data_IF_701132584297
#
_entry.id   IF_701132584297
#
_cell.length_a   1.000
_cell.length_b   1.000
_cell.length_c   1.000
_cell.angle_alpha   90.00
_cell.angle_beta   90.00
_cell.angle_gamma   90.00
#
_symmetry.space_group_name_H-M   'P 1'
#
loop_
_entity.id
_entity.type
_entity.pdbx_description
1 polymer ?
#
# COMPACT_ATOMS: atom_id res chain seq x y z
N UNK A 1 25.29 -11.98 -35.12
CA UNK A 1 25.42 -11.23 -34.48
C UNK A 1 25.19 -11.51 -33.35
N UNK A 2 25.94 -11.61 -31.99
CA UNK A 2 25.83 -12.59 -30.74
C UNK A 2 25.12 -11.25 -30.16
N UNK A 3 23.48 -11.27 -29.61
CA UNK A 3 23.14 -10.31 -28.77
C UNK A 3 23.51 -10.63 -27.35
N UNK A 4 24.25 -9.77 -26.94
CA UNK A 4 24.57 -9.69 -25.34
C UNK A 4 23.23 -9.68 -24.49
N UNK A 5 23.36 -10.65 -23.53
CA UNK A 5 22.40 -10.25 -22.34
C UNK A 5 22.66 -10.08 -21.31
N UNK A 6 21.78 -8.53 -21.32
CA UNK A 6 22.47 -7.75 -20.05
C UNK A 6 21.63 -8.48 -18.84
N UNK A 7 22.24 -9.84 -18.67
CA UNK A 7 21.69 -10.50 -17.66
C UNK A 7 22.57 -10.26 -16.32
N UNK A 8 23.39 -9.24 -16.01
CA UNK A 8 24.46 -9.34 -15.43
C UNK A 8 24.17 -7.96 -14.58
N UNK A 9 23.55 -6.45 -14.39
CA UNK A 9 23.68 -5.45 -13.69
C UNK A 9 22.18 -5.24 -13.28
N UNK A 10 21.96 -5.21 -12.12
CA UNK A 10 20.66 -5.23 -11.30
C UNK A 10 20.48 -3.57 -10.98
N UNK A 11 19.37 -3.50 -11.90
CA UNK A 11 18.52 -1.66 -12.15
C UNK A 11 18.11 -1.21 -11.07
N UNK A 12 18.42 0.17 -10.67
CA UNK A 12 17.87 0.91 -9.69
C UNK A 12 16.33 0.50 -9.05
N UNK A 13 15.64 0.50 -10.11
CA UNK A 13 14.26 -0.02 -10.24
C UNK A 13 14.05 -1.73 -9.56
N UNK A 14 14.57 -2.20 -10.03
CA UNK A 14 14.51 -3.67 -9.68
C UNK A 14 15.23 -4.01 -8.24
N UNK A 15 16.10 -3.33 -7.89
CA UNK A 15 16.67 -3.27 -6.38
C UNK A 15 15.68 -2.62 -5.38
N UNK A 16 14.67 -1.68 -6.32
CA UNK A 16 13.36 -1.21 -5.37
C UNK A 16 12.15 -2.45 -5.15
N UNK A 17 12.02 -3.33 -6.19
CA UNK A 17 11.27 -4.17 -6.28
C UNK A 17 11.38 -5.38 -5.51
N UNK A 18 12.82 -5.76 -5.55
CA UNK A 18 13.58 -6.85 -4.69
C UNK A 18 13.25 -6.49 -2.94
N UNK A 19 13.27 -5.31 -2.48
CA UNK A 19 13.15 -4.16 -1.03
C UNK A 19 11.75 -4.18 -0.56
N UNK A 20 10.75 -4.25 -1.98
CA UNK A 20 9.33 -4.15 -1.59
C UNK A 20 9.19 -5.70 -1.31
N UNK A 21 9.11 -6.44 -2.19
CA UNK A 21 8.49 -7.57 -2.51
C UNK A 21 9.06 -8.17 -0.96
N UNK A 22 9.82 -8.06 -0.56
CA UNK A 22 10.41 -8.52 0.92
C UNK A 22 10.02 -8.62 2.17
N UNK A 23 9.41 -7.38 2.10
CA UNK A 23 8.44 -6.59 3.49
C UNK A 23 8.05 -7.33 4.08
N UNK A 24 6.73 -8.62 3.47
CA UNK A 24 6.18 -9.25 4.03
C UNK A 24 7.17 -10.24 5.52
N UNK A 25 8.41 -11.03 4.83
CA UNK A 25 9.26 -11.48 5.75
C UNK A 25 9.98 -10.30 6.64
N UNK A 26 10.00 -9.06 6.55
CA UNK A 26 10.91 -8.70 6.76
C UNK A 26 10.39 -8.21 8.24
N UNK A 27 9.07 -8.01 7.80
CA UNK A 27 7.77 -7.09 8.43
C UNK A 27 7.58 -8.31 9.69
N UNK A 28 7.17 -9.69 9.60
CA UNK A 28 6.81 -10.42 10.04
C UNK A 28 7.88 -10.61 11.45
N UNK A 29 8.87 -10.65 10.69
CA UNK A 29 9.82 -10.54 12.27
C UNK A 29 10.23 -9.25 12.89
N UNK A 30 9.68 -8.51 12.33
CA UNK A 30 10.26 -6.43 12.86
C UNK A 30 10.05 -6.39 14.48
N UNK A 31 9.80 -7.55 15.00
CA UNK A 31 9.69 -7.54 16.65
C UNK A 31 11.10 -8.05 17.40
N UNK A 32 11.46 -9.58 16.56
CA UNK A 32 12.76 -9.94 16.64
C UNK A 32 13.95 -8.80 16.13
N UNK A 33 13.91 -8.37 14.89
CA UNK A 33 14.85 -7.59 13.92
C UNK A 33 14.07 -6.73 14.29
N UNK A 34 14.29 -5.60 15.53
CA UNK A 34 13.68 -4.19 14.88
C UNK A 34 13.98 -3.38 14.53
N UNK A 35 15.49 -3.46 14.23
CA UNK A 35 16.52 -2.36 13.03
C UNK A 35 16.39 -2.73 11.20
N UNK A 36 15.67 -3.79 11.29
CA UNK A 36 15.80 -4.30 9.34
C UNK A 36 14.58 -3.55 8.67
N UNK A 37 13.38 -3.48 9.74
CA UNK A 37 12.45 -2.90 8.75
C UNK A 37 12.77 -1.47 8.27
N UNK A 38 13.19 -0.81 9.63
CA UNK A 38 13.72 0.80 9.34
C UNK A 38 15.03 1.01 8.60
N UNK A 39 15.97 -0.08 8.44
CA UNK A 39 16.77 0.11 7.59
C UNK A 39 16.68 0.06 6.42
N UNK A 40 15.83 -1.05 5.77
CA UNK A 40 14.95 -1.42 4.59
C UNK A 40 13.91 -0.09 4.23
N UNK A 41 13.69 0.78 4.86
CA UNK A 41 12.73 1.89 5.23
C UNK A 41 13.77 3.20 4.26
N UNK A 42 14.39 3.58 5.19
CA UNK A 42 15.54 4.42 4.55
C UNK A 42 16.21 3.79 3.59
N UNK A 43 16.80 2.79 3.41
CA UNK A 43 16.98 2.42 2.06
C UNK A 43 16.66 2.55 0.74
N UNK A 44 15.25 2.24 0.90
CA UNK A 44 14.19 2.92 -0.03
C UNK A 44 13.52 3.96 -0.37
N UNK A 45 13.34 5.26 0.83
CA UNK A 45 13.59 6.55 0.51
C UNK A 45 14.87 6.94 -0.23
N UNK A 46 16.21 6.24 0.05
CA UNK A 46 17.19 7.05 -0.55
C UNK A 46 17.55 5.98 -2.31
N UNK A 47 16.71 5.44 -2.10
CA UNK A 47 16.38 4.51 -3.84
C UNK A 47 15.62 5.33 -4.54
N UNK A 48 14.34 5.61 -3.98
CA UNK A 48 13.89 6.63 -4.97
C UNK A 48 14.18 8.07 -5.18
N UNK A 49 14.83 8.75 -4.08
CA UNK A 49 15.54 9.69 -4.63
C UNK A 49 16.30 9.85 -5.61
N UNK A 50 17.27 8.43 -5.79
CA UNK A 50 18.50 8.23 -6.52
C UNK A 50 17.86 8.06 -7.85
N UNK A 51 16.45 7.34 -7.71
CA UNK A 51 15.81 6.55 -8.72
C UNK A 51 15.12 8.14 -9.94
N UNK A 52 14.94 9.34 -9.17
CA UNK A 52 14.48 10.70 -9.29
C UNK A 52 15.02 11.20 -10.43
N UNK A 53 16.60 11.29 -9.47
CA UNK A 53 17.59 11.82 -9.86
C UNK A 53 17.61 11.09 -11.06
N UNK A 54 18.12 10.12 -11.44
CA UNK A 54 18.82 9.25 -12.41
C UNK A 54 17.29 9.69 -13.91
N UNK A 55 16.04 9.73 -13.77
CA UNK A 55 15.21 9.51 -15.04
C UNK A 55 14.49 11.12 -15.30
N UNK A 56 15.34 12.09 -14.74
CA UNK A 56 14.33 13.28 -14.73
C UNK A 56 13.52 13.12 -14.26
N UNK A 57 12.84 14.33 -13.27
CA UNK A 57 11.29 14.78 -12.87
C UNK A 57 10.98 15.37 -13.62
N UNK A 58 9.70 15.10 -13.77
CA UNK A 58 8.58 16.70 -14.03
C UNK A 58 8.87 17.46 -13.54
N UNK A 59 8.63 18.56 -13.91
CA UNK A 59 8.30 19.73 -12.75
C UNK A 59 7.17 19.49 -11.50
N UNK A 60 5.67 18.70 -12.02
CA UNK A 60 4.97 18.20 -10.43
C UNK A 60 5.80 17.00 -9.95
N UNK A 61 5.87 16.29 -9.97
CA UNK A 61 6.69 15.19 -9.34
C UNK A 61 8.05 15.71 -8.53
N UNK A 62 8.32 16.81 -8.88
CA UNK A 62 9.81 17.76 -7.82
C UNK A 62 8.82 18.42 -6.94
N UNK A 63 8.22 19.09 -7.82
CA UNK A 63 7.48 19.48 -6.15
C UNK A 63 6.52 18.58 -5.11
N UNK A 64 6.03 17.52 -5.65
CA UNK A 64 5.70 16.02 -4.25
C UNK A 64 7.13 15.54 -3.99
N UNK A 65 8.05 15.52 -4.02
CA UNK A 65 8.92 15.13 -3.69
C UNK A 65 9.77 16.16 -2.52
N UNK A 66 9.50 17.70 -2.88
CA UNK A 66 9.98 18.77 -2.21
C UNK A 66 8.87 18.68 -1.02
N UNK A 67 7.28 18.67 -0.98
CA UNK A 67 6.63 18.95 -0.34
C UNK A 67 6.95 17.38 0.78
N UNK A 68 6.98 16.46 0.48
CA UNK A 68 7.44 15.04 1.14
C UNK A 68 8.90 15.73 2.29
N UNK A 69 9.82 16.01 1.74
CA UNK A 69 11.09 16.18 2.36
C UNK A 69 10.94 17.70 3.55
N UNK A 70 9.42 18.47 2.91
CA UNK A 70 9.18 19.71 3.80
C UNK A 70 8.38 19.36 4.77
N UNK A 71 7.80 18.48 4.66
CA UNK A 71 6.70 17.72 5.76
C UNK A 71 7.09 17.10 6.80
N UNK A 72 8.48 16.67 6.51
CA UNK A 72 9.56 15.90 7.35
C UNK A 72 10.36 16.86 7.53
N UNK A 73 10.86 17.91 7.13
CA UNK A 73 11.35 19.02 7.91
C UNK A 73 10.80 20.06 8.99
N UNK A 74 9.54 20.05 8.70
CA UNK A 74 8.47 21.05 9.30
C UNK A 74 8.04 20.29 11.01
N UNK A 75 8.08 19.30 10.86
CA UNK A 75 7.13 18.01 11.99
C UNK A 75 8.91 17.66 12.69
N UNK A 76 10.10 17.89 12.36
CA UNK A 76 11.14 18.24 13.23
C UNK A 76 11.21 19.31 13.80
N UNK A 77 10.98 20.54 12.69
CA UNK A 77 11.18 21.56 13.53
C UNK A 77 10.01 22.02 14.46
N UNK A 78 8.71 21.04 14.60
CA UNK A 78 7.93 21.88 15.11
C UNK A 78 7.80 21.13 16.71
N UNK A 79 8.20 19.88 16.05
CA UNK A 79 7.98 19.07 17.84
C UNK A 79 10.02 18.76 18.23
N UNK A 80 11.10 19.23 17.36
CA UNK A 80 12.58 18.90 18.08
C UNK A 80 12.59 17.59 17.84
N UNK A 81 12.33 16.72 17.60
CA UNK A 81 12.80 15.30 16.95
C UNK A 81 12.45 14.67 18.20
N UNK A 82 11.08 15.07 19.35
CA UNK A 82 10.47 14.70 20.23
C UNK A 82 9.21 14.00 19.61
N UNK A 83 8.92 12.76 19.10
CA UNK A 83 7.90 12.16 18.81
C UNK A 83 7.24 11.06 19.56
N UNK A 84 6.11 11.16 19.47
CA UNK A 84 4.95 9.67 20.20
C UNK A 84 5.54 8.51 19.45
N UNK A 85 5.51 8.91 18.16
CA UNK A 85 5.73 7.66 17.39
C UNK A 85 7.03 7.80 15.93
N UNK A 86 8.06 7.67 15.81
CA UNK A 86 8.61 8.35 14.87
C UNK A 86 8.20 7.62 13.34
N UNK A 87 7.80 6.90 13.25
CA UNK A 87 7.37 6.48 11.70
C UNK A 87 5.82 7.14 11.10
N UNK A 88 5.25 7.63 12.05
CA UNK A 88 4.48 8.78 11.54
C UNK A 88 4.61 9.97 10.58
N UNK A 89 6.41 10.69 11.14
CA UNK A 89 6.70 11.23 10.12
C UNK A 89 7.05 10.63 8.56
N UNK A 90 7.56 9.73 8.64
CA UNK A 90 7.74 8.87 7.56
C UNK A 90 6.42 8.70 6.36
N UNK A 91 5.64 7.99 7.12
CA UNK A 91 4.91 7.14 6.94
C UNK A 91 3.92 8.21 5.17
N UNK A 92 3.15 9.29 5.06
CA UNK A 92 3.02 10.04 3.94
C UNK A 92 4.08 10.46 3.21
N UNK A 93 5.42 10.94 3.44
CA UNK A 93 6.06 11.28 2.49
C UNK A 93 6.51 9.88 1.68
N UNK A 94 6.50 9.02 2.76
CA UNK A 94 6.51 7.59 1.98
C UNK A 94 5.78 7.41 1.09
N UNK A 95 4.50 7.19 1.03
CA UNK A 95 3.59 6.99 0.16
C UNK A 95 3.22 7.90 -0.72
N UNK A 96 3.72 9.10 -0.90
CA UNK A 96 4.08 9.74 -2.19
C UNK A 96 4.89 9.59 -2.64
N UNK A 97 5.87 9.26 -2.76
CA UNK A 97 7.29 8.69 -3.44
C UNK A 97 6.95 7.50 -4.02
N UNK A 98 6.32 6.60 -3.00
CA UNK A 98 5.96 5.34 -3.47
C UNK A 98 4.89 5.19 -4.72
N UNK A 99 3.90 5.66 -4.69
CA UNK A 99 2.86 5.67 -5.08
C UNK A 99 3.12 6.45 -6.90
N UNK A 100 3.86 7.64 -6.73
CA UNK A 100 4.93 7.67 -7.67
C UNK A 100 6.03 7.16 -8.98
N UNK A 101 6.73 6.17 -7.59
CA UNK A 101 7.73 5.55 -8.07
C UNK A 101 7.22 4.44 -8.59
N UNK A 102 5.78 3.92 -8.10
CA UNK A 102 4.47 2.81 -8.88
C UNK A 102 4.13 3.51 -10.79
N UNK A 103 3.85 4.49 -10.24
CA UNK A 103 2.91 5.23 -11.66
C UNK A 103 4.05 5.48 -13.07
N UNK A 104 5.74 5.85 -12.33
CA UNK A 104 6.30 5.68 -13.50
C UNK A 104 6.63 4.46 -13.97
N UNK A 105 6.74 3.66 -12.86
CA UNK A 105 7.24 2.15 -13.76
C UNK A 105 6.60 0.72 -13.22
N UNK A 106 5.09 1.06 -13.27
CA UNK A 106 4.36 0.43 -13.45
C UNK A 106 4.42 -0.89 -14.65
N UNK A 107 4.76 -0.41 -15.85
CA UNK A 107 4.92 -1.38 -16.80
C UNK A 107 6.21 -2.39 -16.54
N UNK A 108 7.11 -2.02 -15.61
CA UNK A 108 8.61 -2.28 -15.22
C UNK A 108 8.14 -3.09 -14.07
N UNK A 109 6.99 -2.97 -12.98
CA UNK A 109 6.61 -3.85 -12.23
C UNK A 109 6.20 -5.47 -12.51
N UNK A 110 5.09 -5.06 -13.73
CA UNK A 110 4.75 -6.05 -14.02
C UNK A 110 5.88 -6.95 -15.18
N UNK A 111 6.55 -6.20 -15.75
CA UNK A 111 8.49 -7.14 -16.09
C UNK A 111 8.71 -7.83 -15.09
N UNK A 112 9.05 -7.15 -13.79
CA UNK A 112 9.49 -7.49 -12.43
C UNK A 112 9.09 -8.81 -12.05
N UNK A 113 7.81 -8.71 -11.80
CA UNK A 113 7.02 -9.66 -11.11
C UNK A 113 7.03 -11.38 -12.18
N UNK A 114 7.12 -11.42 -13.71
CA UNK A 114 7.56 -11.69 -14.70
C UNK A 114 8.70 -12.24 -14.45
N UNK A 115 9.87 -11.86 -14.71
CA UNK A 115 10.99 -11.81 -14.86
C UNK A 115 11.85 -12.83 -13.53
N UNK A 116 11.25 -12.04 -12.16
CA UNK A 116 11.78 -12.58 -10.97
C UNK A 116 11.29 -13.62 -10.32
N UNK A 117 10.04 -14.20 -10.67
CA UNK A 117 9.14 -15.24 -10.61
C UNK A 117 9.53 -16.10 -9.31
N UNK A 118 10.59 -16.37 -9.51
CA UNK A 118 11.33 -17.23 -8.27
C UNK A 118 11.55 -16.85 -6.94
N UNK A 119 12.30 -15.52 -7.25
CA UNK A 119 12.52 -14.40 -5.81
C UNK A 119 10.98 -14.20 -5.10
N UNK A 120 10.08 -13.98 -5.92
CA UNK A 120 8.69 -13.52 -5.49
C UNK A 120 8.48 -14.65 -5.09
N UNK A 121 7.98 -16.23 -5.39
CA UNK A 121 7.26 -17.40 -5.04
C UNK A 121 8.33 -17.65 -4.00
N UNK A 122 9.44 -17.51 -3.53
CA UNK A 122 10.07 -18.00 -2.43
C UNK A 122 10.34 -16.96 -1.46
N UNK A 123 9.81 -15.59 -1.30
CA UNK A 123 9.29 -14.95 -0.56
C UNK A 123 7.72 -15.30 0.23
N UNK A 124 7.02 -15.72 -0.88
CA UNK A 124 5.95 -16.06 -0.67
C UNK A 124 5.40 -17.31 0.33
N UNK A 125 6.42 -18.06 -0.23
CA UNK A 125 6.69 -19.63 -0.04
C UNK A 125 7.39 -19.77 1.56
N UNK A 126 8.55 -19.04 1.57
CA UNK A 126 8.96 -18.64 3.27
C UNK A 126 7.82 -18.16 4.16
N UNK A 127 6.70 -17.14 3.76
CA UNK A 127 6.25 -16.43 4.40
C UNK A 127 4.75 -17.19 4.69
N UNK A 128 4.51 -17.92 4.51
CA UNK A 128 3.24 -18.95 4.04
C UNK A 128 3.89 -19.90 5.25
N UNK A 129 4.98 -20.55 4.83
CA UNK A 129 5.71 -21.41 6.06
C UNK A 129 6.21 -21.23 7.43
N UNK A 130 6.37 -19.89 7.24
CA UNK A 130 6.62 -18.91 8.78
C UNK A 130 5.31 -19.18 9.58
N UNK A 131 4.19 -18.43 8.62
CA UNK A 131 2.57 -18.54 9.31
C UNK A 131 2.47 -20.48 9.85
N UNK A 132 2.14 -20.90 8.86
CA UNK A 132 1.69 -22.19 9.41
C UNK A 132 2.61 -23.10 10.74
N UNK A 133 3.82 -23.24 10.63
CA UNK A 133 4.60 -23.31 11.55
C UNK A 133 4.43 -22.55 12.81
N UNK A 134 3.68 -21.87 12.73
CA UNK A 134 3.10 -20.56 13.76
C UNK A 134 1.93 -20.91 14.13
N UNK A 135 0.97 -21.53 13.19
CA UNK A 135 -0.25 -22.15 13.72
C UNK A 135 -0.24 -22.42 15.01
N UNK A 136 0.03 -23.80 15.29
CA UNK A 136 0.44 -24.50 16.70
C UNK A 136 0.90 -23.95 17.84
N UNK A 137 1.69 -22.99 17.75
CA UNK A 137 2.54 -22.40 18.71
C UNK A 137 1.64 -21.22 19.48
N UNK A 138 1.52 -21.47 20.79
CA UNK A 138 0.62 -20.62 21.83
C UNK A 138 1.23 -19.44 22.04
N UNK A 139 2.62 -19.18 21.74
CA UNK A 139 3.29 -17.78 21.93
C UNK A 139 2.89 -17.08 20.54
N UNK A 140 2.16 -17.94 19.07
CA UNK A 140 1.53 -16.60 18.29
C UNK A 140 0.44 -16.21 18.41
N UNK A 141 -0.30 -16.33 19.74
CA UNK A 141 -1.61 -15.53 20.15
C UNK A 141 -1.49 -15.07 21.25
N UNK A 142 -1.58 -13.82 21.43
CA UNK A 142 -1.16 -12.49 21.80
C UNK A 142 -3.17 -12.03 22.27
N UNK A 143 -3.35 -11.08 23.58
CA UNK A 143 -4.49 -10.54 23.86
C UNK A 143 -4.25 -9.11 23.63
N UNK A 144 -5.33 -8.85 22.89
CA UNK A 144 -5.52 -7.22 22.65
C UNK A 144 -6.60 -6.79 22.78
N UNK A 145 -6.82 -6.12 23.86
CA UNK A 145 -7.65 -5.77 24.59
C UNK A 145 -8.39 -7.18 25.57
N UNK A 146 -9.74 -7.50 25.52
CA UNK A 146 -10.22 -8.38 25.95
C UNK A 146 -10.68 -9.82 24.99
N UNK A 147 -10.03 -9.55 23.12
CA UNK A 147 -9.54 -10.69 22.88
C UNK A 147 -8.38 -11.42 22.09
N UNK A 148 -8.13 -12.98 22.47
CA UNK A 148 -6.84 -13.33 22.32
C UNK A 148 -7.04 -13.68 20.66
N UNK A 149 -6.03 -13.00 19.83
CA UNK A 149 -6.06 -13.05 18.24
C UNK A 149 -4.42 -13.75 18.25
N UNK A 150 -4.71 -14.47 16.65
CA UNK A 150 -3.79 -14.86 15.94
C UNK A 150 -2.71 -13.72 15.42
N UNK A 151 -1.46 -13.78 16.04
CA UNK A 151 -0.24 -12.61 15.39
C UNK A 151 1.14 -12.96 15.34
N UNK A 152 1.13 -14.53 15.14
CA UNK A 152 2.19 -15.31 13.89
C UNK A 152 3.53 -14.62 15.01
N UNK A 153 4.60 -14.85 13.89
CA UNK A 153 5.75 -14.07 14.69
C UNK A 153 5.42 -12.47 14.68
N UNK A 154 4.90 -11.62 14.05
CA UNK A 154 4.67 -10.23 13.72
C UNK A 154 4.07 -9.59 15.31
N UNK A 155 4.17 -10.44 16.33
CA UNK A 155 3.56 -9.82 17.11
C UNK A 155 2.06 -9.32 18.11
N UNK A 156 1.74 -8.31 16.84
CA UNK A 156 0.60 -8.12 16.27
C UNK A 156 -0.62 -8.23 15.80
N UNK A 157 -1.73 -8.32 16.21
CA UNK A 157 -2.56 -8.13 14.74
C UNK A 157 -2.78 -7.00 13.67
N UNK A 158 -2.35 -5.79 14.38
CA UNK A 158 -2.30 -4.83 13.73
C UNK A 158 -1.40 -4.88 12.54
N UNK A 159 -0.64 -5.18 13.13
CA UNK A 159 0.80 -5.87 12.36
C UNK A 159 0.82 -7.08 10.84
N UNK A 160 0.15 -7.86 12.20
CA UNK A 160 -0.01 -9.57 11.07
C UNK A 160 -0.83 -9.45 9.40
N UNK A 161 -2.21 -8.37 10.03
CA UNK A 161 -3.48 -8.81 9.04
C UNK A 161 -2.77 -7.14 7.78
N UNK A 162 -1.87 -6.11 7.78
CA UNK A 162 -1.67 -5.80 6.69
C UNK A 162 -0.47 -6.44 5.39
N UNK A 163 0.21 -7.23 6.43
CA UNK A 163 1.22 -8.24 5.94
C UNK A 163 0.43 -9.27 5.22
N UNK A 164 -0.59 -9.64 5.99
CA UNK A 164 -1.21 -10.95 4.91
C UNK A 164 -2.21 -10.01 3.99
N UNK A 165 -2.28 -9.33 3.86
CA UNK A 165 -3.61 -8.30 2.65
C UNK A 165 -2.38 -7.99 1.46
N UNK A 166 -0.85 -7.76 1.81
CA UNK A 166 0.18 -8.04 1.27
C UNK A 166 0.23 -9.31 0.07
N UNK A 167 0.50 -10.28 0.73
CA UNK A 167 1.01 -11.09 0.62
C UNK A 167 -0.29 -11.89 -0.45
N UNK A 168 -1.25 -11.41 0.00
CA UNK A 168 -2.77 -12.11 -0.72
C UNK A 168 -2.62 -11.40 -2.03
N UNK A 169 -2.29 -10.10 -2.27
CA UNK A 169 -1.97 -9.09 -3.21
C UNK A 169 -0.98 -9.37 -4.02
N UNK A 170 -0.13 -10.08 -3.87
CA UNK A 170 1.24 -10.91 -4.57
C UNK A 170 1.07 -12.20 -4.91
N UNK A 171 0.02 -13.00 -4.48
CA UNK A 171 -0.69 -14.56 -4.71
C UNK A 171 -1.69 -14.56 -5.80
N UNK A 172 -1.93 -13.08 -5.65
CA UNK A 172 -3.28 -12.77 -6.75
C UNK A 172 -2.50 -12.19 -8.34
N UNK A 173 -1.59 -11.42 -7.82
CA UNK A 173 -0.85 -11.36 -9.25
C UNK A 173 -0.21 -12.66 -9.63
N UNK A 174 0.85 -12.96 -9.02
CA UNK A 174 0.90 -14.51 -9.49
C UNK A 174 0.17 -15.43 -10.42
N UNK A 175 -0.88 -15.54 -9.32
CA UNK A 175 -1.88 -16.08 -10.22
C UNK A 175 -2.58 -15.66 -11.61
N UNK A 176 -3.22 -13.82 -11.18
CA UNK A 176 -2.91 -13.41 -12.90
C UNK A 176 -2.00 -14.08 -14.02
N UNK A 177 -0.59 -13.82 -13.54
CA UNK A 177 0.53 -13.78 -14.68
C UNK A 177 0.56 -15.70 -15.18
N UNK A 178 0.57 -16.63 -14.08
CA UNK A 178 1.15 -17.95 -14.28
C UNK A 178 -0.35 -18.93 -14.14
N UNK A 179 -1.81 -18.97 -13.73
CA UNK A 179 -2.62 -19.82 -13.38
C UNK A 179 -2.28 -20.90 -12.85
N UNK A 180 -1.47 -20.69 -12.22
CA UNK A 180 -1.25 -22.03 -11.28
C UNK A 180 -2.45 -22.61 -9.57
N UNK A 181 -3.29 -23.30 -10.03
CA UNK A 181 -3.86 -23.60 -8.48
C UNK A 181 -2.94 -23.10 -7.07
N UNK A 182 -1.82 -23.44 -6.93
CA UNK A 182 -1.16 -23.72 -6.11
C UNK A 182 -1.10 -22.10 -4.99
N UNK A 183 -1.20 -21.04 -5.98
CA UNK A 183 -1.65 -19.32 -5.49
C UNK A 183 -2.99 -19.44 -4.93
N UNK A 184 -3.96 -20.15 -5.59
CA UNK A 184 -5.40 -19.69 -4.96
C UNK A 184 -5.00 -20.58 -3.93
N UNK A 185 -4.66 -22.03 -3.83
CA UNK A 185 -4.46 -23.06 -2.39
C UNK A 185 -4.20 -21.41 -1.18
N UNK A 186 -3.05 -21.03 -1.75
CA UNK A 186 -1.80 -20.36 -0.96
C UNK A 186 -2.69 -19.14 -0.44
N UNK A 187 -3.96 -18.43 -1.20
CA UNK A 187 -4.29 -17.86 -0.47
C UNK A 187 -5.46 -17.92 0.57
N UNK A 188 -5.65 -18.98 0.81
CA UNK A 188 -6.15 -19.11 2.25
C UNK A 188 -5.51 -18.85 3.39
N UNK A 189 -4.32 -19.11 3.16
CA UNK A 189 -3.18 -18.63 4.62
C UNK A 189 -3.09 -17.03 4.74
N UNK A 190 -3.24 -16.17 3.83
CA UNK A 190 -3.24 -14.79 4.66
C UNK A 190 -4.68 -14.49 4.76
N UNK A 191 -5.97 -15.03 4.38
CA UNK A 191 -6.72 -15.06 5.04
C UNK A 191 -7.37 -15.49 6.39
N UNK A 192 -6.82 -16.95 6.51
CA UNK A 192 -6.60 -17.11 8.13
C UNK A 192 -6.24 -16.69 9.04
N UNK A 193 -5.04 -15.96 8.27
CA UNK A 193 -4.38 -15.13 9.48
C UNK A 193 -5.58 -13.62 10.02
N UNK A 194 -5.83 -13.10 8.92
CA UNK A 194 -6.96 -11.80 9.34
C UNK A 194 -8.41 -12.73 9.85
N UNK A 195 -8.50 -13.85 9.48
CA UNK A 195 -10.09 -14.44 10.31
C UNK A 195 -9.19 -15.06 11.33
N UNK A 196 -8.31 -15.44 12.12
CA UNK A 196 -7.75 -15.78 13.29
C UNK A 196 -7.35 -14.51 14.25
N UNK A 197 -7.29 -13.50 13.35
CA UNK A 197 -6.51 -12.30 14.36
C UNK A 197 -8.24 -11.32 14.63
N UNK A 198 -7.84 -10.23 14.71
CA UNK A 198 -8.69 -9.37 16.40
C UNK A 198 -9.75 -8.74 15.00
N UNK A 199 -9.05 -8.15 13.46
CA UNK A 199 -8.62 -6.58 13.27
C UNK A 199 -10.28 -6.95 12.42
N UNK A 200 -11.55 -6.42 12.75
CA UNK A 200 -12.75 -5.58 12.06
C UNK A 200 -12.88 -5.49 10.45
N UNK A 201 -11.40 -4.54 10.48
CA UNK A 201 -11.23 -3.65 9.45
C UNK A 201 -10.70 -4.50 7.97
N UNK A 202 -9.50 -4.95 8.31
CA UNK A 202 -8.93 -5.96 7.53
C UNK A 202 -10.04 -7.57 7.38
N UNK A 203 -10.81 -7.73 7.75
CA UNK A 203 -11.74 -8.85 7.07
C UNK A 203 -12.77 -8.18 6.18
N UNK A 204 -13.24 -6.96 6.40
CA UNK A 204 -13.73 -5.43 5.15
C UNK A 204 -12.39 -5.84 3.89
N UNK A 205 -11.26 -5.57 4.37
CA UNK A 205 -10.34 -5.27 3.36
C UNK A 205 -10.43 -6.93 2.25
N UNK A 206 -10.23 -7.65 3.15
CA UNK A 206 -10.07 -9.12 2.48
C UNK A 206 -11.46 -9.38 1.86
N UNK A 207 -12.54 -9.25 2.21
CA UNK A 207 -13.71 -9.65 1.18
C UNK A 207 -14.05 -8.42 -0.13
N UNK A 208 -13.23 -7.52 0.37
CA UNK A 208 -12.68 -6.65 -1.39
C UNK A 208 -11.93 -7.04 -1.65
N UNK A 209 -10.90 -7.67 -1.27
CA UNK A 209 -9.73 -8.05 -2.49
C UNK A 209 -10.40 -9.80 -2.67
N UNK A 210 -10.91 -10.57 -2.46
CA UNK A 210 -11.78 -11.68 -2.38
C UNK A 210 -12.31 -11.41 -3.82
N UNK A 211 -13.52 -10.26 -4.06
CA UNK A 211 -13.75 -9.54 -4.83
C UNK A 211 -13.25 -9.39 -5.85
N UNK A 212 -12.33 -8.70 -5.80
CA UNK A 212 -11.86 -7.92 -6.88
C UNK A 212 -11.20 -9.39 -8.07
N UNK A 213 -10.55 -10.10 -7.10
CA UNK A 213 -9.87 -11.26 -7.23
C UNK A 213 -10.77 -12.21 -8.44
N UNK A 214 -12.26 -12.72 -7.33
CA UNK A 214 -12.97 -13.40 -8.21
C UNK A 214 -13.70 -12.43 -9.75
N UNK A 215 -13.56 -11.19 -9.19
CA UNK A 215 -14.71 -10.26 -10.70
C UNK A 215 -13.14 -10.61 -12.02
N UNK A 216 -11.98 -10.77 -11.31
CA UNK A 216 -10.74 -11.23 -13.04
C UNK A 216 -11.04 -12.32 -13.12
N UNK A 217 -11.66 -13.53 -11.91
CA UNK A 217 -11.33 -14.97 -12.81
C UNK A 217 -13.23 -15.39 -13.26
N UNK A 218 -13.73 -14.33 -13.08
CA UNK A 218 -15.14 -15.21 -13.40
C UNK A 218 -15.60 -14.30 -14.61
N UNK A 219 -15.69 -14.59 -15.51
CA UNK A 219 -16.12 -13.83 -16.90
C UNK A 219 -17.82 -13.94 -17.37
N UNK A 220 -18.31 -14.66 -16.94
CA UNK A 220 -20.25 -14.96 -16.68
C UNK A 220 -20.53 -13.82 -15.47
N UNK A 221 -21.06 -12.91 -15.24
CA UNK A 221 -21.56 -11.89 -14.45
C UNK A 221 -22.86 -12.59 -13.90
N UNK A 222 -23.50 -13.35 -14.08
CA UNK A 222 -24.46 -13.76 -13.19
C UNK A 222 -23.29 -14.82 -12.33
N UNK A 223 -22.68 -15.76 -12.92
CA UNK A 223 -21.73 -16.93 -11.97
C UNK A 223 -20.87 -15.95 -11.07
N UNK A 224 -20.46 -15.18 -11.22
CA UNK A 224 -19.89 -14.09 -10.44
C UNK A 224 -20.84 -14.16 -8.89
N UNK A 225 -21.66 -13.00 -8.91
CA UNK A 225 -22.86 -12.79 -8.33
C UNK A 225 -23.30 -14.22 -7.19
N UNK A 226 -23.56 -15.15 -7.74
CA UNK A 226 -23.70 -16.59 -7.54
C UNK A 226 -22.69 -17.12 -6.20
N UNK A 227 -21.57 -16.77 -7.04
CA UNK A 227 -19.80 -17.19 -5.78
C UNK A 227 -19.92 -16.32 -4.68
N UNK A 228 -20.21 -14.91 -5.13
CA UNK A 228 -20.39 -13.83 -4.09
C UNK A 228 -21.48 -14.20 -3.18
N UNK A 229 -22.53 -14.62 -3.44
CA UNK A 229 -23.66 -15.18 -2.35
C UNK A 229 -23.28 -16.56 -1.87
N UNK A 230 -22.79 -17.23 -2.42
CA UNK A 230 -22.25 -18.54 -1.85
C UNK A 230 -20.91 -18.07 -0.66
N UNK A 231 -20.14 -17.26 -0.78
CA UNK A 231 -18.73 -17.20 -0.41
C UNK A 231 -19.43 -16.13 0.94
N UNK A 232 -20.31 -15.35 0.89
CA UNK A 232 -21.27 -14.35 1.85
C UNK A 232 -21.75 -15.36 3.04
N UNK A 233 -22.57 -16.46 2.57
CA UNK A 233 -23.01 -17.20 3.67
C UNK A 233 -21.72 -17.83 4.29
N UNK A 234 -20.97 -18.49 3.82
CA UNK A 234 -19.71 -19.10 4.41
C UNK A 234 -18.74 -18.18 4.79
N UNK A 235 -18.73 -17.20 4.65
CA UNK A 235 -17.92 -15.84 5.32
C UNK A 235 -18.77 -15.36 6.85
N UNK A 236 -20.17 -15.58 6.51
CA UNK A 236 -20.59 -15.41 7.96
C UNK A 236 -20.76 -16.16 9.02
N UNK A 237 -21.06 -17.92 8.45
CA UNK A 237 -20.80 -18.92 9.17
C UNK A 237 -19.43 -18.69 9.73
N UNK A 238 -18.33 -18.61 9.03
CA UNK A 238 -17.11 -18.63 10.12
C UNK A 238 -17.18 -17.43 10.74
N UNK A 239 -16.99 -16.42 10.40
CA UNK A 239 -17.00 -15.44 11.45
C UNK A 239 -18.14 -15.49 13.00
N UNK A 240 -18.89 -16.59 13.11
CA UNK A 240 -19.70 -16.75 14.28
C UNK A 240 -18.93 -17.47 14.86
N UNK A 241 -17.79 -18.40 13.98
CA UNK A 241 -17.17 -19.50 14.96
C UNK A 241 -15.30 -18.47 15.10
N UNK A 242 -15.41 -17.31 14.69
CA UNK A 242 -14.28 -17.11 14.98
C UNK A 242 -13.90 -15.55 16.14
N UNK A 243 -12.63 -15.48 16.32
CA UNK A 243 -12.14 -14.34 17.96
C UNK A 243 -13.18 -13.34 17.03
N UNK A 244 -13.12 -12.66 15.95
CA UNK A 244 -13.87 -11.53 15.54
C UNK A 244 -15.62 -11.29 15.96
N UNK A 245 -15.91 -12.72 16.26
CA UNK A 245 -17.21 -12.62 16.49
C UNK A 245 -17.80 -11.92 17.92
N UNK A 246 -16.79 -12.32 18.88
CA UNK A 246 -16.88 -11.36 20.13
C UNK A 246 -16.38 -9.79 20.24
N UNK A 247 -15.72 -9.18 19.12
CA UNK A 247 -15.66 -7.71 19.15
C UNK A 247 -17.28 -7.52 17.80
N UNK A 248 -17.82 -8.38 17.47
CA UNK A 248 -19.27 -7.94 17.21
C UNK A 248 -20.31 -7.70 18.52
N UNK A 249 -20.14 -8.96 19.15
CA UNK A 249 -21.00 -8.87 20.14
C UNK A 249 -21.12 -7.87 21.74
N UNK A 250 -19.39 -7.19 21.70
CA UNK A 250 -19.08 -6.00 22.09
C UNK A 250 -19.23 -4.95 22.38
N UNK A 251 -19.52 -4.87 20.14
CA UNK A 251 -20.36 -3.62 19.72
C UNK A 251 -21.48 -3.62 20.50
N UNK A 252 -22.21 -4.92 19.72
CA UNK A 252 -24.10 -4.92 20.54
C UNK A 252 -24.29 -4.57 21.43
N UNK A 253 -23.54 -4.97 22.48
CA UNK A 253 -23.98 -5.14 23.86
C UNK A 253 -23.52 -3.84 24.54
N UNK A 254 -22.48 -2.56 23.89
CA UNK A 254 -22.61 -1.10 23.75
C UNK A 254 -23.52 -0.56 23.02
N UNK A 255 -24.45 -0.77 22.39
CA UNK A 255 -24.80 0.01 21.71
C UNK A 255 -26.52 -0.20 22.79
N UNK A 256 -27.17 -1.57 23.57
CA UNK A 256 -28.06 -2.55 24.32
C UNK A 256 -27.76 -1.24 25.71
N UNK A 257 -26.68 -0.82 26.18
CA UNK A 257 -26.39 -0.08 27.46
C UNK A 257 -26.68 1.49 26.76
N UNK A 258 -27.14 1.93 25.68
CA UNK A 258 -27.19 3.40 25.43
C UNK A 258 -26.00 4.37 25.20
N UNK A 259 -24.92 3.09 24.35
CA UNK A 259 -24.03 3.89 24.07
C UNK A 259 -24.24 4.06 22.46
N UNK A 260 -24.14 5.34 21.52
CA UNK A 260 -24.19 5.61 20.24
C UNK A 260 -23.85 4.32 19.19
N UNK A 261 -23.89 4.07 18.32
CA UNK A 261 -24.15 2.89 17.60
C UNK A 261 -22.95 3.14 16.56
N UNK A 262 -22.58 4.16 16.17
CA UNK A 262 -21.08 4.53 15.60
C UNK A 262 -20.00 4.80 16.26
N UNK A 263 -20.32 4.75 18.10
CA UNK A 263 -19.08 4.70 18.86
C UNK A 263 -18.94 3.31 19.30
N UNK A 264 -20.17 2.52 19.01
CA UNK A 264 -20.16 1.06 19.75
C UNK A 264 -19.38 0.40 18.42
N UNK A 265 -19.73 0.49 17.16
CA UNK A 265 -18.93 0.62 15.67
C UNK A 265 -17.35 0.15 15.73
N UNK A 266 -17.69 1.77 16.13
CA UNK A 266 -16.00 2.25 15.73
C UNK A 266 -15.14 1.93 17.27
N UNK A 267 -16.02 1.13 18.05
CA UNK A 267 -14.76 0.77 19.30
C UNK A 267 -14.49 2.26 20.51
N UNK A 268 -15.24 3.52 20.31
CA UNK A 268 -15.21 4.91 20.98
C UNK A 268 -14.55 5.56 20.17
N UNK A 269 -14.21 5.81 18.82
CA UNK A 269 -13.27 6.97 18.04
C UNK A 269 -14.22 7.54 17.67
N UNK A 270 -15.54 7.31 17.43
CA UNK A 270 -16.57 8.18 16.74
C UNK A 270 -16.22 9.86 18.05
N UNK A 271 -15.85 9.38 19.56
CA UNK A 271 -16.22 10.79 20.10
C UNK A 271 -15.20 11.35 20.02
N UNK A 272 -13.79 10.68 19.74
CA UNK A 272 -12.73 11.70 19.47
C UNK A 272 -12.02 12.27 18.30
N UNK A 273 -12.81 11.55 17.67
CA UNK A 273 -13.11 12.14 16.01
C UNK A 273 -13.71 12.80 16.11
N UNK A 274 -14.93 13.37 16.99
CA UNK A 274 -15.84 14.36 16.43
C UNK A 274 -15.07 15.93 18.12
N UNK A 275 -13.94 15.28 18.59
CA UNK A 275 -13.87 15.98 19.61
C UNK A 275 -12.49 16.44 18.61
N UNK A 276 -11.69 16.23 17.68
CA UNK A 276 -10.45 16.36 17.21
C UNK A 276 -11.06 17.09 16.19
N UNK A 277 -11.98 16.93 15.21
CA UNK A 277 -12.48 17.69 14.61
C UNK A 277 -13.05 18.93 14.91
N UNK A 278 -13.81 19.41 16.02
CA UNK A 278 -14.20 20.46 16.13
C UNK A 278 -13.15 21.17 16.72
N UNK A 279 -11.68 20.60 17.54
CA UNK A 279 -10.96 21.41 17.64
C UNK A 279 -10.03 22.14 16.52
N UNK A 280 -9.58 21.18 15.78
CA UNK A 280 -8.87 21.66 14.31
C UNK A 280 -9.29 22.74 13.85
N UNK A 281 -10.71 22.53 13.36
CA UNK A 281 -11.84 23.98 12.65
C UNK A 281 -11.51 25.16 13.54
N UNK A 282 -11.12 25.16 14.79
CA UNK A 282 -10.81 26.71 15.48
C UNK A 282 -9.86 26.80 15.74
N UNK A 283 -8.77 25.86 15.36
CA UNK A 283 -7.70 26.40 14.76
C UNK A 283 -7.20 27.82 13.91
N UNK A 284 -6.21 28.40 13.84
CA UNK A 284 -5.73 29.52 13.12
C UNK A 284 -6.04 29.24 11.73
N UNK A 285 -6.00 29.92 10.48
CA UNK A 285 -6.24 29.52 9.25
C UNK A 285 -4.85 29.22 8.74
N UNK A 286 -3.73 29.37 8.90
CA UNK A 286 -2.71 29.23 8.83
C UNK A 286 -2.54 27.49 8.87
N UNK A 287 -3.03 27.02 10.23
CA UNK A 287 -2.82 25.65 11.09
C UNK A 287 -3.94 24.91 10.17
N UNK A 288 -4.96 25.46 9.83
CA UNK A 288 -6.06 24.82 9.11
C UNK A 288 -5.74 24.37 7.60
N UNK A 289 -5.02 25.30 7.05
CA UNK A 289 -4.19 25.03 6.20
C UNK A 289 -2.96 23.84 5.43
N UNK A 290 -1.84 24.01 6.83
CA UNK A 290 -0.76 23.61 6.67
C UNK A 290 -0.59 22.38 7.85
N UNK A 291 -1.36 22.25 9.17
CA UNK A 291 -1.68 21.36 9.56
C UNK A 291 -0.66 22.06 11.12
N UNK A 292 -0.40 20.73 12.32
CA UNK A 292 -0.12 21.31 13.29
C UNK A 292 1.19 20.34 13.50
N UNK A 293 0.91 19.34 12.86
CA UNK A 293 2.47 18.35 13.05
C UNK A 293 2.13 17.37 13.64
N UNK A 294 2.44 16.01 13.59
CA UNK A 294 2.12 14.88 14.11
C UNK A 294 2.28 14.38 15.19
N UNK A 295 2.32 15.15 16.69
CA UNK A 295 1.90 15.05 17.77
C UNK A 295 0.59 15.35 18.26
N UNK A 296 0.31 16.44 17.04
CA UNK A 296 -0.78 17.62 17.62
C UNK A 296 -2.20 16.73 18.42
N UNK A 297 -2.55 15.50 17.90
CA UNK A 297 -3.93 14.81 18.11
C UNK A 297 -3.19 14.70 19.27
N UNK A 298 -2.26 13.54 19.58
CA UNK A 298 -1.52 13.37 21.03
C UNK A 298 -1.70 13.52 22.01
N UNK A 299 -1.30 15.48 21.77
CA UNK A 299 -1.38 16.32 23.34
C UNK A 299 -2.40 17.20 23.29
N UNK A 300 -3.81 16.90 22.32
CA UNK A 300 -4.86 17.25 22.66
C UNK A 300 -5.87 16.65 23.27
N UNK A 301 -5.30 15.26 22.76
CA UNK A 301 -6.28 14.32 23.14
C UNK A 301 -5.65 13.42 24.38
N UNK A 302 -4.41 13.73 24.94
CA UNK A 302 -3.67 13.69 25.90
C UNK A 302 -4.41 14.23 27.27
N UNK A 303 -4.48 15.82 26.56
CA UNK A 303 -5.18 16.84 27.76
C UNK A 303 -6.61 16.41 27.93
N UNK A 304 -7.56 16.21 27.04
CA UNK A 304 -8.86 15.75 27.26
C UNK A 304 -9.27 14.43 27.73
N UNK A 305 -8.97 13.51 27.25
CA UNK A 305 -9.10 12.33 27.24
C UNK A 305 -7.95 11.59 28.67
N UNK A 306 -6.95 11.59 28.52
CA UNK A 306 -5.85 11.16 29.52
C UNK A 306 -5.12 10.25 29.07
N UNK A 307 -5.36 10.21 27.66
CA UNK A 307 -4.46 9.35 26.64
C UNK A 307 -3.43 10.11 25.40
N UNK A 308 -2.88 9.79 25.27
CA UNK A 308 -2.08 10.16 23.50
C UNK A 308 -2.89 9.20 22.90
N UNK A 309 -4.10 9.85 22.39
CA UNK A 309 -4.44 8.77 21.16
C UNK A 309 -4.28 9.50 19.47
N UNK A 310 -4.38 8.66 18.62
CA UNK A 310 -4.43 9.06 17.35
C UNK A 310 -5.31 8.67 16.76
N UNK A 311 -6.04 9.10 15.39
CA UNK A 311 -7.22 9.42 14.91
C UNK A 311 -7.61 7.85 14.44
N UNK A 312 -6.96 7.02 14.44
CA UNK A 312 -7.33 5.67 13.34
C UNK A 312 -8.02 6.27 11.98
N UNK A 313 -8.10 7.18 11.40
CA UNK A 313 -8.54 8.23 10.47
C UNK A 313 -7.50 8.86 9.40
N UNK A 314 -7.41 8.47 8.35
CA UNK A 314 -6.70 8.83 7.16
C UNK A 314 -7.04 10.22 7.40
N UNK A 315 -7.91 10.67 7.36
CA UNK A 315 -8.55 12.03 6.96
C UNK A 315 -8.51 12.92 7.84
N UNK A 316 -9.08 12.70 9.03
CA UNK A 316 -8.34 13.37 10.44
C UNK A 316 -7.19 13.38 10.88
N UNK A 317 -6.33 12.24 10.41
CA UNK A 317 -4.91 12.30 10.78
C UNK A 317 -4.22 13.42 9.91
N UNK A 318 -4.25 12.95 8.55
CA UNK A 318 -3.91 14.07 7.76
C UNK A 318 -3.95 15.78 7.95
N UNK A 319 -5.07 16.30 7.81
CA UNK A 319 -6.14 17.05 8.02
C UNK A 319 -5.14 18.00 9.07
N UNK A 320 -4.93 17.05 10.67
CA UNK A 320 -4.46 18.00 12.07
C UNK A 320 -3.24 17.69 11.52
N UNK A 321 -2.33 16.68 10.90
CA UNK A 321 -0.62 16.77 11.10
C UNK A 321 -0.37 17.81 9.59
N UNK A 322 -0.92 18.16 8.67
CA UNK A 322 -0.98 18.38 7.28
C UNK A 322 -1.67 19.42 6.57
N UNK A 323 -2.71 19.52 7.55
CA UNK A 323 -3.57 20.18 6.73
C UNK A 323 -4.52 19.89 5.63
N UNK A 324 -5.52 20.94 5.35
CA UNK A 324 -5.94 20.89 3.81
C UNK A 324 -5.23 20.68 2.56
N UNK A 325 -4.49 20.93 2.84
CA UNK A 325 -2.78 21.04 1.97
C UNK A 325 -2.81 19.45 1.55
N UNK A 326 -2.48 18.81 2.93
CA UNK A 326 -2.33 17.38 3.17
C UNK A 326 -3.02 16.40 2.67
N UNK A 327 -4.36 17.06 2.63
CA UNK A 327 -5.93 16.23 2.00
C UNK A 327 -5.61 15.99 0.79
N UNK A 328 -5.21 17.24 -0.27
CA UNK A 328 -5.52 17.57 -1.04
C UNK A 328 -4.19 16.72 -2.23
N UNK A 329 -3.10 16.57 -1.01
CA UNK A 329 -2.30 15.64 -1.83
C UNK A 329 -2.69 14.13 -1.73
N UNK A 330 -3.03 13.99 -0.82
CA UNK A 330 -2.95 12.58 -0.37
C UNK A 330 -4.68 11.56 -1.36
N UNK A 331 -5.44 12.89 -1.23
CA UNK A 331 -6.44 12.35 -2.45
C UNK A 331 -5.89 12.45 -4.14
N UNK A 332 -4.96 13.27 -4.08
CA UNK A 332 -4.34 13.75 -5.81
C UNK A 332 -3.27 12.23 -5.95
N UNK A 333 -2.57 11.87 -4.76
CA UNK A 333 -1.85 11.24 -4.56
C UNK A 333 -2.83 9.49 -5.47
N UNK A 334 -3.93 9.12 -4.78
CA UNK A 334 -4.90 7.98 -5.23
C UNK A 334 -5.47 8.77 -6.52
N UNK A 335 -5.98 9.53 -7.00
CA UNK A 335 -6.36 10.24 -8.37
C UNK A 335 -5.65 9.87 -9.37
N UNK A 336 -4.14 10.56 -9.03
CA UNK A 336 -3.27 10.54 -9.97
C UNK A 336 -2.93 8.78 -10.23
N UNK A 337 -2.59 7.73 -9.49
CA UNK A 337 -2.00 6.43 -9.43
C UNK A 337 -3.53 6.16 -10.32
N UNK A 338 -5.12 6.48 -10.06
CA UNK A 338 -6.16 5.39 -10.98
C UNK A 338 -6.00 5.99 -12.39
N UNK A 339 -5.69 7.26 -12.60
CA UNK A 339 -5.81 7.53 -13.94
C UNK A 339 -4.37 7.27 -14.24
N UNK A 340 -3.28 7.37 -13.99
CA UNK A 340 -1.86 6.92 -14.97
C UNK A 340 -2.02 5.47 -15.14
N UNK A 341 -2.28 4.75 -14.70
CA UNK A 341 -2.26 3.07 -14.02
C UNK A 341 -3.52 2.70 -15.25
N UNK A 342 -4.40 3.24 -15.06
CA UNK A 342 -5.41 3.22 -15.92
C UNK A 342 -5.76 3.62 -17.55
N UNK A 343 -4.46 4.66 -17.56
CA UNK A 343 -5.10 4.99 -19.31
C UNK A 343 -4.96 4.77 -20.13
N UNK A 344 -5.58 4.68 -21.18
CA UNK A 344 -6.15 3.64 -22.43
C UNK A 344 -6.68 2.69 -21.91
N UNK A 345 -6.80 2.47 -20.96
CA UNK A 345 -7.45 0.69 -20.11
C UNK A 345 -9.06 1.49 -19.68
N UNK A 346 -9.93 0.16 -20.25
CA UNK A 346 -11.37 0.04 -19.83
C UNK A 346 -11.61 -0.59 -18.99
N UNK A 347 -11.82 0.35 -17.71
CA UNK A 347 -12.35 -0.52 -16.89
C UNK A 347 -13.49 -0.49 -15.79
N UNK A 348 -14.19 -1.92 -15.49
CA UNK A 348 -16.00 -1.85 -14.82
C UNK A 348 -15.74 -1.04 -13.96
N UNK A 349 -16.92 -0.26 -13.47
CA UNK A 349 -17.51 0.10 -12.65
C UNK A 349 -17.18 -0.49 -11.24
N UNK A 350 -17.81 -1.84 -11.45
CA UNK A 350 -17.43 -2.74 -10.18
C UNK A 350 -16.03 -2.99 -9.74
N UNK A 351 -15.19 -3.04 -10.70
CA UNK A 351 -13.48 -3.16 -10.54
C UNK A 351 -13.42 -1.92 -9.58
N UNK A 352 -13.55 -1.14 -9.77
CA UNK A 352 -13.44 0.72 -9.74
C UNK A 352 -13.93 0.60 -8.56
N UNK A 353 -15.18 0.42 -7.85
CA UNK A 353 -15.55 0.37 -6.65
C UNK A 353 -15.15 -0.60 -5.45
N UNK A 354 -14.51 -1.52 -6.16
CA UNK A 354 -13.80 -2.50 -5.42
C UNK A 354 -12.31 -2.08 -4.82
N UNK A 355 -11.91 -1.70 -5.76
CA UNK A 355 -10.26 -0.84 -5.45
C UNK A 355 -10.57 0.54 -4.60
N UNK A 356 -11.63 1.23 -4.93
CA UNK A 356 -11.93 2.55 -3.79
C UNK A 356 -12.09 1.66 -2.36
N UNK A 357 -12.76 0.67 -2.60
CA UNK A 357 -13.38 0.07 -0.94
C UNK A 357 -12.22 -0.44 -0.35
N UNK A 358 -11.64 -1.04 -1.00
CA UNK A 358 -10.07 -1.89 -0.26
C UNK A 358 -9.40 -0.54 -0.14
N UNK A 359 -9.18 0.13 0.07
CA UNK A 359 -8.89 2.00 -0.06
C UNK A 359 -8.85 2.35 1.57
N UNK A 360 -10.52 2.50 0.68
CA UNK A 360 -11.59 3.45 2.12
C UNK A 360 -12.15 3.07 3.50
N UNK A 361 -12.16 1.26 3.44
CA UNK A 361 -12.52 0.55 4.50
C UNK A 361 -10.90 0.69 5.47
N UNK A 362 -9.72 0.79 5.00
CA UNK A 362 -9.07 0.96 5.93
C UNK A 362 -8.64 2.90 6.00
N UNK A 363 -8.62 3.11 5.01
CA UNK A 363 -8.58 4.74 5.48
C UNK A 363 -9.29 5.33 6.24
N UNK A 364 -10.63 4.90 6.67
CA UNK A 364 -11.94 5.26 7.44
C UNK A 364 -11.42 4.65 8.58
N UNK A 365 -11.11 3.05 8.80
CA UNK A 365 -11.08 2.27 10.21
C UNK A 365 -10.21 2.00 11.16
N UNK A 366 -8.78 2.46 10.22
CA UNK A 366 -7.59 1.27 10.77
C UNK A 366 -6.42 2.69 10.53
N UNK A 367 -6.53 3.70 9.08
CA UNK A 367 -5.18 4.60 8.96
C UNK A 367 -4.80 3.52 7.90
N UNK A 368 -4.64 4.22 6.66
CA UNK A 368 -4.23 3.52 5.25
C UNK A 368 -2.69 3.84 5.04
N UNK A 369 -2.55 4.84 4.86
CA UNK A 369 -1.10 4.85 5.22
C UNK A 369 -0.02 4.78 6.34
N UNK A 370 -0.86 4.45 6.86
CA UNK A 370 0.46 4.29 8.61
C UNK A 370 0.52 2.93 8.42
N UNK A 371 -0.11 1.90 7.86
CA UNK A 371 0.03 1.05 7.74
C UNK A 371 1.43 0.37 6.63
N UNK A 372 2.32 0.10 6.91
CA UNK A 372 3.25 0.37 5.39
C UNK A 372 3.22 -0.69 4.56
N UNK A 373 2.75 -1.85 5.18
CA UNK A 373 2.16 -3.46 4.26
C UNK A 373 0.64 -2.77 3.47
N UNK A 374 -0.31 -2.35 4.06
CA UNK A 374 -1.40 -1.65 3.84
C UNK A 374 -1.17 -1.00 2.08
N UNK A 375 -0.38 0.01 2.61
CA UNK A 375 0.18 0.92 1.40
C UNK A 375 1.19 0.17 0.19
N UNK A 376 1.79 -0.41 0.49
CA UNK A 376 2.64 -1.33 -0.46
C UNK A 376 1.55 -2.20 -1.22
N UNK A 377 0.61 -3.14 -0.65
CA UNK A 377 -0.17 -3.97 -1.44
C UNK A 377 -1.27 -3.37 -2.49
N UNK A 378 -1.35 -2.09 -2.16
CA UNK A 378 -2.62 -1.32 -3.18
C UNK A 378 -2.29 -0.67 -4.65
N UNK A 379 -1.34 -0.41 -5.24
CA UNK A 379 -0.26 -0.46 -6.28
C UNK A 379 -0.93 -1.92 -6.47
N UNK A 380 -0.38 -3.14 -6.41
CA UNK A 380 -0.80 -4.54 -6.75
C UNK A 380 -2.15 -4.98 -6.63
N UNK A 381 -2.99 -4.31 -6.86
CA UNK A 381 -4.22 -4.64 -6.42
C UNK A 381 -4.64 -3.85 -7.70
N UNK A 382 -4.06 -2.60 -8.00
CA UNK A 382 -4.20 -2.16 -8.96
C UNK A 382 -3.73 -2.82 -10.71
N UNK A 383 -2.34 -3.60 -10.49
CA UNK A 383 -1.78 -4.49 -11.50
C UNK A 383 -2.79 -5.26 -11.74
N UNK A 384 -3.58 -6.62 -10.59
CA UNK A 384 -4.85 -7.34 -11.07
C UNK A 384 -5.46 -6.78 -11.73
N UNK A 385 -6.24 -5.76 -11.94
CA UNK A 385 -7.06 -4.90 -12.95
C UNK A 385 -6.47 -4.93 -14.29
N UNK A 386 -5.26 -4.02 -14.12
CA UNK A 386 -4.38 -3.86 -15.31
C UNK A 386 -4.11 -5.08 -15.98
N UNK A 387 -3.33 -6.50 -15.55
CA UNK A 387 -3.37 -7.89 -16.20
C UNK A 387 -4.71 -7.96 -16.66
N UNK A 388 -5.82 -8.28 -15.91
CA UNK A 388 -6.53 -8.77 -16.72
C UNK A 388 -7.52 -7.89 -18.19
N UNK A 389 -7.75 -6.60 -17.83
CA UNK A 389 -7.72 -5.62 -18.91
C UNK A 389 -7.01 -6.38 -20.13
N UNK A 390 -5.60 -6.12 -19.89
CA UNK A 390 -5.03 -6.48 -20.95
C UNK A 390 -4.89 -7.72 -21.79
N UNK A 391 -5.05 -8.66 -20.80
CA UNK A 391 -5.64 -10.11 -21.24
C UNK A 391 -7.21 -10.14 -21.72
N UNK A 392 -7.92 -9.02 -21.73
CA UNK A 392 -9.11 -8.85 -22.03
C UNK A 392 -9.17 -8.26 -23.77
N UNK A 393 -8.22 -7.81 -23.96
CA UNK A 393 -8.19 -6.71 -25.34
C UNK A 393 -8.46 -5.47 -25.13
N UNK A 394 -8.39 -5.24 -23.50
CA UNK A 394 -8.70 -3.75 -23.38
C UNK A 394 -7.80 -2.51 -23.93
N UNK A 395 -6.80 -3.02 -24.41
CA UNK A 395 -5.68 -2.14 -25.32
C UNK A 395 -5.88 -2.10 -26.76
N UNK A 396 -6.36 -0.61 -27.34
CA UNK A 396 -6.16 -0.51 -28.74
C UNK A 396 -5.21 -0.48 -29.33
N UNK A 397 -5.16 -1.81 -29.40
CA UNK A 397 -3.47 -2.18 -30.09
C UNK A 397 -2.61 -1.43 -30.31
N UNK A 398 -3.27 -0.12 -31.27
CA UNK A 398 -2.59 0.99 -31.82
C UNK A 398 -1.98 1.92 -31.00
N UNK A 399 -2.24 2.00 -29.68
CA UNK A 399 -1.60 2.97 -28.97
C UNK A 399 -0.79 2.53 -28.09
N UNK A 400 -0.47 0.89 -28.14
CA UNK A 400 1.12 0.58 -27.23
C UNK A 400 1.61 0.59 -28.23
N UNK A 401 1.43 0.11 -29.43
CA UNK A 401 2.16 -0.38 -30.49
C UNK A 401 3.14 1.58 -30.69
N UNK A 402 1.50 2.28 -30.65
CA UNK A 402 3.01 3.91 -30.62
C UNK A 402 3.66 4.50 -30.13
N UNK A 403 3.22 3.96 -28.47
CA UNK A 403 4.04 4.48 -27.38
C UNK A 403 5.52 3.43 -27.44
N UNK A 404 5.42 2.18 -27.61
CA UNK A 404 6.62 1.65 -27.94
C UNK A 404 7.74 1.88 -29.00
N UNK A 405 6.65 2.56 -30.22
CA UNK A 405 7.36 3.16 -31.36
C UNK A 405 8.11 4.52 -31.04
N UNK A 406 7.43 5.36 -30.14
CA UNK A 406 7.58 6.75 -29.25
C UNK A 406 9.06 6.44 -28.64
N UNK A 407 8.38 5.24 -27.71
CA UNK A 407 10.14 4.75 -26.91
C UNK A 407 10.80 4.36 -27.35
N UNK A 408 11.38 3.73 -28.58
CA UNK A 408 12.09 3.51 -29.36
C UNK A 408 12.99 4.79 -30.46
N UNK A 409 11.88 5.73 -30.84
CA UNK A 409 12.41 6.46 -31.45
C UNK A 409 13.03 7.70 -30.48
N UNK A 410 12.36 7.86 -28.99
CA UNK A 410 13.83 8.41 -28.53
C UNK A 410 14.71 8.24 -27.64
N UNK A 411 15.35 6.52 -27.69
CA UNK A 411 15.89 5.69 -27.68
C UNK A 411 17.31 5.88 -28.60
N UNK A 412 16.65 6.01 -29.89
CA UNK A 412 17.40 6.35 -31.26
C UNK A 412 18.29 7.45 -31.04
N UNK A 413 17.56 8.70 -31.26
CA UNK A 413 17.35 10.18 -30.56
C UNK A 413 18.43 10.02 -30.03
N UNK A 414 18.11 9.74 -28.89
CA UNK A 414 19.09 10.13 -27.59
C UNK A 414 20.93 9.36 -28.03
N UNK A 415 20.89 8.11 -28.70
CA UNK A 415 22.31 7.21 -29.02
C UNK A 415 23.22 8.35 -30.15
N UNK A 416 21.89 8.67 -31.17
CA UNK A 416 22.31 9.82 -31.97
C UNK A 416 23.27 10.46 -31.69
N UNK A 417 22.02 11.82 -30.55
CA UNK A 417 22.83 12.79 -30.61
C UNK A 417 24.32 12.28 -29.38
N UNK A 418 24.12 11.13 -28.44
CA UNK A 418 25.53 11.17 -27.56
C UNK A 418 26.92 10.63 -29.09
N UNK A 419 25.91 9.69 -30.12
CA UNK A 419 27.30 9.65 -30.79
C UNK A 419 27.83 10.64 -31.67
N UNK A 420 27.05 12.13 -31.88
CA UNK A 420 27.19 13.22 -32.22
C UNK A 420 27.89 14.20 -31.53
N UNK A 421 27.77 13.83 -30.28
CA UNK A 421 28.44 14.87 -29.43
C UNK A 421 29.75 14.30 -29.20
N UNK A 422 29.95 12.97 -29.30
CA UNK A 422 31.37 11.92 -29.24
C UNK A 422 32.05 12.95 -30.75
N UNK A 423 30.94 12.26 -31.71
CA UNK A 423 32.22 12.72 -32.85
C UNK A 423 32.30 14.78 -33.04
N UNK A 424 31.37 15.58 -32.48
CA UNK A 424 32.41 16.82 -32.69
C UNK A 424 33.43 16.61 -31.50
N UNK A 425 33.41 16.23 -30.43
CA UNK A 425 34.56 15.91 -29.45
C UNK A 425 35.77 15.31 -29.97
N UNK A 426 35.71 14.52 -30.95
CA UNK A 426 37.14 13.74 -31.69
C UNK A 426 37.40 14.83 -32.75
N UNK A 427 36.47 15.56 -33.87
CA UNK A 427 36.93 16.56 -34.65
C UNK A 427 37.53 18.03 -34.16
N UNK A 428 37.36 17.93 -33.04
CA UNK A 428 37.69 19.17 -32.42
C UNK A 428 39.17 19.17 -31.60
N UNK A 429 39.38 17.91 -31.76
CA UNK A 429 41.36 17.51 -31.23
C UNK A 429 41.86 17.55 -32.14
N UNK A 430 41.11 16.99 -33.41
CA UNK A 430 42.46 17.01 -34.62
C UNK A 430 42.80 18.34 -35.32
N UNK A 431 42.29 19.08 -35.03
CA UNK A 431 42.74 20.75 -35.39
C UNK A 431 43.36 21.24 -34.53
N UNK A 432 43.61 20.89 -33.40
CA UNK A 432 44.85 21.31 -32.50
C UNK A 432 46.28 20.40 -32.43
N UNK A 433 46.71 20.37 -33.82
CA UNK A 433 48.72 19.87 -33.34
C UNK A 433 48.65 20.98 -34.51
#
# INVERSE_FOLDING_TARGET
MIQYSDRGKVRIKDLIWYIIVAFPLTSTIKVYVGPLNLILTILLFGLFFYNYYRTQMFKSELLLCFYAVLGVLMNVAINGFHFFSTNMVFYFPFLILYFLFFIYHQDDSIAFMKNHKQYVDSVIGLWVMAVLISLPLSSSYVYEGETRGFVSFAGTTFLLCPIAIFVFALLAVQYNLWHRKRYVIAMFVPSLCIMLGTTRTYLGVLACAWMLFLYTQIKNKKMYFAVIAIAAVVLVGIVLLSPIKEKFISASSRTEIGIDPLAAFTSGRSTFWTYDILTMIKNNPIRILFGNGVNYLFKINYAHFGNPLWAHNDFIQIFSDYGLFGLVVYLGMFITLFKKTFDGIKISKMAMMMLVAIWAFNAFFNMFYTYFCATLSYPFYCMIIKIDAIKRGGVILSRWIKKKLAGLKRETACAMHTQFCNYMRFAGCEVAV
#
